data_IF_592945928560
#
_entry.id   IF_592945928560
#
_cell.length_a   1.000
_cell.length_b   1.000
_cell.length_c   1.000
_cell.angle_alpha   90.00
_cell.angle_beta   90.00
_cell.angle_gamma   90.00
#
_symmetry.space_group_name_H-M   'P 1'
#
loop_
_entity.id
_entity.type
_entity.pdbx_description
1 polymer ?
#
# COMPACT_ATOMS: atom_id res chain seq x y z
N UNK A 1 -32.41 -35.05 14.82
CA UNK A 1 -33.87 -34.06 15.23
C UNK A 1 -34.62 -35.16 15.94
N UNK A 2 -34.50 -36.17 16.53
CA UNK A 2 -35.40 -37.17 17.28
C UNK A 2 -34.30 -37.05 18.85
N UNK A 3 -33.18 -36.08 18.63
CA UNK A 3 -32.44 -35.83 19.76
C UNK A 3 -32.81 -35.14 20.89
N UNK A 4 -33.08 -33.85 20.28
CA UNK A 4 -33.23 -32.53 20.69
C UNK A 4 -34.30 -32.25 20.09
N UNK A 5 -35.31 -31.83 20.28
CA UNK A 5 -36.33 -31.21 19.08
C UNK A 5 -36.79 -29.68 19.86
N UNK A 6 -35.90 -29.19 20.77
CA UNK A 6 -35.74 -27.70 21.00
C UNK A 6 -34.37 -27.33 20.26
N UNK A 7 -33.28 -27.91 19.65
CA UNK A 7 -32.45 -27.50 18.84
C UNK A 7 -32.80 -26.47 17.99
N UNK A 8 -32.15 -25.36 17.54
CA UNK A 8 -32.75 -24.64 16.79
C UNK A 8 -31.93 -25.17 15.06
N UNK A 9 -32.42 -25.31 14.39
CA UNK A 9 -32.16 -26.12 13.08
C UNK A 9 -31.04 -24.97 12.17
N UNK A 10 -30.78 -23.52 12.84
CA UNK A 10 -29.10 -23.21 12.30
C UNK A 10 -27.90 -23.65 13.15
N UNK A 11 -27.72 -24.45 14.15
CA UNK A 11 -26.99 -25.36 14.94
C UNK A 11 -26.64 -26.47 14.55
N UNK A 12 -27.64 -27.52 13.81
CA UNK A 12 -27.24 -28.52 13.30
C UNK A 12 -26.20 -28.76 12.38
N UNK A 13 -25.34 -29.73 12.96
CA UNK A 13 -24.24 -29.71 11.88
C UNK A 13 -24.12 -31.05 11.58
N UNK A 14 -24.14 -30.41 9.88
CA UNK A 14 -24.71 -31.04 8.69
C UNK A 14 -23.25 -32.25 8.35
N UNK A 15 -22.30 -32.10 8.94
CA UNK A 15 -21.20 -32.70 8.11
C UNK A 15 -20.95 -33.75 9.53
N UNK A 16 -20.28 -34.81 8.76
CA UNK A 16 -19.86 -35.81 9.44
C UNK A 16 -18.39 -35.86 10.15
N UNK A 17 -18.10 -36.44 11.27
CA UNK A 17 -16.09 -36.57 11.31
C UNK A 17 -15.34 -36.74 10.26
N UNK A 18 -15.76 -37.35 9.08
CA UNK A 18 -14.55 -37.27 7.87
C UNK A 18 -15.03 -36.36 6.85
N UNK A 19 -15.72 -35.70 6.92
CA UNK A 19 -16.35 -34.39 6.22
C UNK A 19 -15.27 -33.14 6.89
N UNK A 20 -15.66 -33.37 7.85
CA UNK A 20 -14.65 -32.61 8.79
C UNK A 20 -13.08 -32.28 8.46
N UNK A 21 -12.45 -33.89 8.75
CA UNK A 21 -11.19 -34.25 8.45
C UNK A 21 -10.63 -33.48 7.29
N UNK A 22 -11.57 -33.95 6.15
CA UNK A 22 -11.56 -33.70 4.64
C UNK A 22 -11.43 -31.89 4.33
N UNK A 23 -12.44 -30.98 5.22
CA UNK A 23 -12.82 -29.72 5.06
C UNK A 23 -11.51 -28.87 5.67
N UNK A 24 -10.78 -29.34 6.99
CA UNK A 24 -9.71 -29.57 7.69
C UNK A 24 -8.13 -29.26 6.52
N UNK A 25 -8.63 -30.74 5.80
CA UNK A 25 -7.18 -30.98 5.21
C UNK A 25 -7.12 -29.54 4.00
N UNK A 26 -8.29 -29.50 3.48
CA UNK A 26 -8.39 -28.81 1.79
C UNK A 26 -8.36 -27.33 2.75
N UNK A 27 -9.08 -26.98 3.51
CA UNK A 27 -8.77 -25.18 4.55
C UNK A 27 -7.52 -25.20 4.56
N UNK A 28 -6.61 -26.03 4.50
CA UNK A 28 -5.07 -25.87 5.47
C UNK A 28 -5.34 -25.59 6.82
N UNK A 29 -6.13 -26.20 7.78
CA UNK A 29 -6.30 -25.95 9.02
C UNK A 29 -5.53 -26.00 9.97
N UNK A 30 -3.96 -27.09 9.62
CA UNK A 30 -2.87 -27.45 10.37
C UNK A 30 -1.63 -25.91 10.36
N UNK A 31 -2.66 -25.36 8.96
CA UNK A 31 -1.29 -24.07 8.57
C UNK A 31 -1.78 -22.86 9.49
N UNK A 32 -3.17 -22.62 9.93
CA UNK A 32 -3.91 -21.67 10.02
C UNK A 32 -3.79 -21.85 11.97
N UNK A 33 -3.45 -23.08 12.05
CA UNK A 33 -3.69 -23.40 13.73
C UNK A 33 -2.01 -23.11 14.55
N UNK A 34 -0.91 -23.15 13.31
CA UNK A 34 -0.02 -22.42 13.78
C UNK A 34 0.42 -21.43 14.78
N UNK A 35 1.47 -21.71 15.73
CA UNK A 35 1.69 -20.52 15.77
C UNK A 35 3.04 -19.89 15.53
N UNK A 36 2.55 -19.08 14.97
CA UNK A 36 3.58 -17.97 14.22
C UNK A 36 4.77 -16.78 14.69
N UNK A 37 5.81 -16.81 15.17
CA UNK A 37 6.23 -15.18 15.63
C UNK A 37 5.61 -14.24 15.04
N UNK A 38 5.58 -13.31 15.84
CA UNK A 38 4.78 -12.08 15.57
C UNK A 38 5.46 -11.56 14.52
N UNK A 39 4.61 -10.79 13.40
CA UNK A 39 5.21 -11.11 11.85
C UNK A 39 5.77 -9.86 11.65
N UNK A 40 7.28 -9.49 11.36
CA UNK A 40 7.64 -8.52 10.93
C UNK A 40 6.74 -7.59 9.73
N UNK A 41 7.12 -6.14 10.10
CA UNK A 41 6.55 -6.00 8.89
C UNK A 41 7.11 -5.21 8.09
N UNK A 42 6.73 -5.31 6.58
CA UNK A 42 7.04 -5.08 5.29
C UNK A 42 8.23 -3.99 5.35
N UNK A 43 7.96 -3.33 5.63
CA UNK A 43 9.63 -2.11 5.90
C UNK A 43 10.51 -2.77 7.17
N UNK A 44 10.17 -3.62 8.24
CA UNK A 44 10.99 -3.54 9.13
C UNK A 44 11.87 -4.94 8.03
N UNK A 45 10.89 -6.24 7.25
CA UNK A 45 11.90 -7.31 6.97
C UNK A 45 12.89 -6.62 5.77
N UNK A 46 12.16 -4.88 5.24
CA UNK A 46 13.53 -4.74 4.07
C UNK A 46 14.33 -3.99 4.48
N UNK A 47 14.37 -3.35 6.00
CA UNK A 47 15.53 -2.57 6.70
C UNK A 47 16.84 -3.66 6.86
N UNK A 48 16.32 -5.22 7.28
CA UNK A 48 17.11 -6.21 7.49
C UNK A 48 17.40 -6.03 6.16
N UNK A 49 17.06 -6.61 5.50
CA UNK A 49 17.45 -6.86 3.63
C UNK A 49 18.49 -5.68 3.48
N UNK A 50 18.47 -4.32 3.89
CA UNK A 50 19.40 -3.19 3.19
C UNK A 50 20.80 -3.53 4.24
N UNK A 51 20.32 -3.87 5.55
CA UNK A 51 21.92 -3.80 6.25
C UNK A 51 22.21 -5.13 5.83
N UNK A 52 21.52 -6.04 5.62
CA UNK A 52 22.72 -7.70 5.07
C UNK A 52 23.17 -7.16 3.39
N UNK A 53 22.50 -7.09 2.73
CA UNK A 53 23.02 -6.52 1.05
C UNK A 53 22.94 -5.33 1.15
N UNK A 54 23.15 -4.34 0.94
CA UNK A 54 23.32 -2.93 0.77
C UNK A 54 23.11 -2.52 -0.74
N UNK A 55 24.54 -2.62 -1.41
CA UNK A 55 24.66 -2.83 -2.14
C UNK A 55 23.94 -3.90 -4.15
N UNK A 56 23.15 -4.64 -3.00
CA UNK A 56 22.43 -5.68 -3.87
C UNK A 56 21.14 -4.80 -4.87
N UNK A 57 21.16 -5.41 -5.82
CA UNK A 57 19.73 -4.76 -6.69
C UNK A 57 18.36 -5.15 -6.12
N UNK A 58 17.49 -4.05 -6.08
CA UNK A 58 16.30 -4.03 -5.50
C UNK A 58 15.26 -3.72 -5.99
N UNK A 59 15.60 -2.77 -7.16
CA UNK A 59 14.63 -2.11 -7.81
C UNK A 59 14.69 -2.06 -9.41
N UNK A 60 14.38 -2.63 -10.18
CA UNK A 60 14.97 -2.22 -11.68
C UNK A 60 13.29 -2.12 -12.72
N UNK A 61 13.91 -1.09 -13.29
CA UNK A 61 12.57 -0.61 -14.19
C UNK A 61 13.09 0.25 -15.55
N UNK A 62 12.64 0.07 -16.70
CA UNK A 62 13.34 0.08 -17.94
C UNK A 62 14.39 0.23 -18.02
N UNK A 63 15.45 -0.77 -17.96
CA UNK A 63 17.03 -0.95 -17.78
C UNK A 63 17.80 -0.76 -16.63
N UNK A 64 16.95 0.12 -15.88
CA UNK A 64 17.54 1.03 -14.71
C UNK A 64 17.42 0.68 -13.23
N UNK A 65 18.58 0.00 -12.53
CA UNK A 65 18.47 -0.42 -11.49
C UNK A 65 19.13 0.13 -10.11
N UNK A 66 18.50 0.12 -9.24
CA UNK A 66 18.76 0.72 -7.82
C UNK A 66 19.10 -0.45 -6.70
N UNK A 67 19.86 0.10 -6.19
CA UNK A 67 20.26 -0.73 -4.97
C UNK A 67 19.30 -0.50 -3.81
N UNK A 68 19.57 -1.46 -2.53
CA UNK A 68 18.90 -1.59 -1.59
C UNK A 68 19.01 -0.11 -0.50
N UNK A 69 20.25 -0.01 -0.65
CA UNK A 69 20.60 0.92 0.40
C UNK A 69 20.05 2.32 -0.57
N UNK A 70 20.15 2.37 -1.88
CA UNK A 70 19.60 3.76 -2.88
C UNK A 70 18.11 3.78 -2.56
N UNK A 71 17.97 3.02 -2.33
CA UNK A 71 16.19 2.50 -2.63
C UNK A 71 15.50 3.08 -1.07
N UNK A 72 16.39 2.75 0.09
CA UNK A 72 16.34 2.66 1.71
C UNK A 72 16.18 4.53 1.76
N UNK A 73 17.50 5.20 0.87
CA UNK A 73 17.28 6.38 0.96
C UNK A 73 16.54 7.52 0.62
N UNK A 74 16.19 6.96 -0.68
CA UNK A 74 15.18 7.89 -1.60
C UNK A 74 13.67 7.43 -1.55
N UNK A 75 12.71 6.55 -0.67
CA UNK A 75 11.96 6.27 0.22
C UNK A 75 11.67 8.13 0.77
N UNK A 76 10.06 8.21 0.11
CA UNK A 76 9.82 10.02 0.33
C UNK A 76 9.28 10.04 2.02
N UNK A 77 9.34 9.20 2.56
CA UNK A 77 8.85 8.70 4.07
C UNK A 77 8.34 10.32 4.78
N UNK A 78 10.10 10.89 5.04
CA UNK A 78 9.62 11.89 5.95
C UNK A 78 8.51 12.59 5.59
N UNK A 79 8.66 12.77 4.25
CA UNK A 79 7.03 13.32 3.40
C UNK A 79 6.16 12.91 3.68
N UNK A 80 5.95 12.15 3.61
CA UNK A 80 4.46 11.26 4.10
C UNK A 80 4.11 11.53 5.95
N UNK A 81 5.02 11.85 6.46
CA UNK A 81 4.84 11.90 7.98
C UNK A 81 4.51 13.16 8.58
N UNK A 82 5.62 13.96 7.72
CA UNK A 82 5.21 15.18 7.94
C UNK A 82 4.17 15.59 7.25
N UNK A 83 3.10 15.22 6.44
CA UNK A 83 1.69 14.98 6.31
C UNK A 83 0.36 14.57 7.17
N UNK A 84 0.97 13.54 8.31
CA UNK A 84 0.31 12.98 9.15
C UNK A 84 0.10 11.61 8.64
N UNK A 85 1.14 10.94 7.99
CA UNK A 85 1.13 9.73 7.78
C UNK A 85 1.74 8.99 8.50
N UNK A 86 0.40 8.13 9.92
CA UNK A 86 0.53 7.26 10.54
C UNK A 86 -0.47 5.89 11.05
N UNK A 87 -0.39 5.06 11.77
CA UNK A 87 -1.10 3.93 11.73
C UNK A 87 -2.69 3.96 11.78
N UNK A 88 -3.64 3.97 11.11
CA UNK A 88 -4.57 4.22 10.83
C UNK A 88 -5.47 5.22 10.05
N UNK A 89 -4.19 6.00 9.36
CA UNK A 89 -4.34 6.87 8.23
C UNK A 89 -3.74 6.15 6.77
N UNK A 90 -4.35 6.58 5.59
CA UNK A 90 -4.59 6.09 4.57
C UNK A 90 -4.07 7.57 3.77
N UNK A 91 -3.16 6.86 2.31
CA UNK A 91 -2.12 7.89 1.57
C UNK A 91 -2.88 7.03 0.28
N UNK A 92 -3.45 8.16 -0.40
CA UNK A 92 -3.68 7.85 -2.09
C UNK A 92 -2.25 7.74 -2.82
N UNK A 93 -2.38 6.80 -4.17
CA UNK A 93 -1.30 6.71 -5.11
C UNK A 93 -2.14 6.60 -6.45
N UNK A 94 -1.71 7.56 -6.89
CA UNK A 94 -2.06 8.05 -8.53
C UNK A 94 -0.76 8.17 -8.96
N UNK A 95 -0.18 6.80 -9.55
CA UNK A 95 1.11 6.75 -10.00
C UNK A 95 1.42 5.62 -11.00
N UNK A 96 1.48 5.92 -12.44
CA UNK A 96 1.55 4.66 -13.40
C UNK A 96 2.43 3.70 -12.65
N UNK A 97 2.83 2.45 -13.77
CA UNK A 97 4.19 1.67 -13.17
C UNK A 97 5.24 2.01 -13.20
N UNK A 98 5.97 2.26 -11.96
CA UNK A 98 7.17 3.03 -12.47
C UNK A 98 8.26 2.50 -10.86
N UNK A 99 9.62 2.94 -10.81
CA UNK A 99 10.35 2.97 -9.91
C UNK A 99 9.44 3.92 -8.90
N UNK A 100 8.94 4.44 -9.28
CA UNK A 100 8.65 5.72 -7.72
C UNK A 100 7.57 5.06 -7.25
N UNK A 101 6.41 4.41 -7.92
CA UNK A 101 5.71 3.72 -7.52
C UNK A 101 5.95 2.38 -6.58
N UNK A 102 6.50 1.76 -6.40
CA UNK A 102 7.42 1.23 -5.42
C UNK A 102 7.80 1.69 -4.08
N UNK A 103 8.74 2.66 -4.44
CA UNK A 103 9.29 3.97 -3.52
C UNK A 103 8.24 4.44 -2.58
N UNK A 104 6.86 4.74 -3.24
CA UNK A 104 6.05 5.39 -2.67
C UNK A 104 4.88 4.52 -1.87
N UNK A 105 4.71 3.38 -2.18
CA UNK A 105 4.90 2.37 -1.19
C UNK A 105 5.36 2.02 0.12
N UNK A 106 6.43 2.07 -0.45
CA UNK A 106 7.46 1.81 0.89
C UNK A 106 7.47 3.05 1.90
N UNK A 107 7.18 3.98 1.05
CA UNK A 107 7.36 5.67 2.04
C UNK A 107 6.08 5.80 2.97
N UNK A 108 5.01 5.12 2.07
CA UNK A 108 3.70 5.13 3.03
C UNK A 108 4.01 3.68 3.77
N UNK A 109 3.92 2.57 3.60
CA UNK A 109 4.25 1.58 4.84
C UNK A 109 5.02 1.83 5.65
N UNK A 110 6.29 2.39 5.37
CA UNK A 110 7.30 2.73 6.66
C UNK A 110 6.93 4.26 7.99
N UNK A 111 5.78 4.49 7.07
CA UNK A 111 5.25 5.50 8.51
C UNK A 111 4.20 4.70 9.33
N UNK A 112 3.50 2.92 8.96
CA UNK A 112 2.51 2.67 9.30
C UNK A 112 1.04 2.71 8.78
N UNK A 113 1.52 3.63 7.80
CA UNK A 113 0.12 4.53 7.39
C UNK A 113 -0.76 3.23 6.28
N UNK A 114 -1.44 2.81 5.72
CA UNK A 114 -1.66 2.27 4.46
C UNK A 114 -1.90 2.78 3.53
N UNK A 115 -1.74 2.18 1.96
CA UNK A 115 -2.18 2.83 1.05
C UNK A 115 -3.02 2.58 0.44
N UNK A 116 -3.29 3.48 -0.86
CA UNK A 116 -5.03 3.27 -1.57
C UNK A 116 -4.03 3.81 -3.03
N UNK A 117 -3.72 2.50 -3.79
CA UNK A 117 -3.29 2.54 -5.09
C UNK A 117 -4.69 2.47 -5.89
N UNK A 118 -4.68 4.12 -6.98
CA UNK A 118 -5.79 4.38 -7.79
C UNK A 118 -5.06 4.13 -9.16
N UNK A 119 -5.27 3.83 -9.95
CA UNK A 119 -5.26 3.61 -11.29
C UNK A 119 -5.37 4.80 -11.81
N UNK A 120 -4.59 6.21 -12.59
CA UNK A 120 -4.38 7.16 -12.89
C UNK A 120 -5.18 7.04 -14.42
N UNK A 121 -5.81 5.67 -15.04
CA UNK A 121 -6.17 5.62 -16.38
C UNK A 121 -7.71 5.14 -15.76
N UNK A 122 -8.04 5.49 -14.72
CA UNK A 122 -9.88 5.12 -14.25
C UNK A 122 -10.22 6.65 -14.64
N UNK A 123 -11.35 6.62 -14.95
CA UNK A 123 -12.56 8.03 -14.99
C UNK A 123 -12.28 8.83 -13.89
N UNK A 124 -12.58 9.78 -13.92
CA UNK A 124 -12.64 10.76 -12.68
C UNK A 124 -13.21 10.04 -11.44
N UNK A 125 -14.76 10.26 -12.19
CA UNK A 125 -16.10 9.93 -11.73
C UNK A 125 -15.02 8.40 -10.24
N UNK A 126 -14.81 7.78 -10.80
CA UNK A 126 -14.14 6.30 -9.98
C UNK A 126 -12.71 7.05 -9.33
N UNK A 127 -12.02 7.63 -9.65
CA UNK A 127 -11.00 7.77 -8.65
C UNK A 127 -11.78 8.91 -7.61
N UNK A 128 -12.47 9.92 -7.93
CA UNK A 128 -13.55 10.92 -7.14
C UNK A 128 -13.92 9.60 -6.11
N UNK A 129 -14.76 8.81 -6.14
CA UNK A 129 -15.54 8.39 -5.24
C UNK A 129 -14.13 7.49 -4.32
N UNK A 130 -13.72 6.97 -5.04
CA UNK A 130 -12.21 6.17 -3.99
C UNK A 130 -11.64 7.30 -3.49
N UNK A 131 -11.19 8.48 -3.59
CA UNK A 131 -10.96 8.88 -2.72
C UNK A 131 -11.69 9.49 -1.71
N UNK A 132 -13.50 9.58 -1.99
CA UNK A 132 -14.31 10.13 -0.89
C UNK A 132 -14.47 9.10 0.03
N UNK A 133 -14.74 7.99 -0.03
CA UNK A 133 -14.82 7.03 0.64
C UNK A 133 -13.69 6.59 1.48
N UNK A 134 -12.62 6.65 1.02
CA UNK A 134 -11.06 5.67 1.56
C UNK A 134 -11.05 7.44 3.00
N UNK A 135 -11.27 8.42 2.47
CA UNK A 135 -10.58 9.55 2.70
C UNK A 135 -8.91 9.89 3.39
N UNK A 136 -8.21 9.71 2.59
CA UNK A 136 -6.70 9.83 2.25
C UNK A 136 -6.35 11.11 2.85
N UNK A 137 -5.33 10.96 3.94
CA UNK A 137 -4.65 11.93 4.05
C UNK A 137 -4.25 12.81 3.36
N UNK A 138 -3.60 12.34 2.37
CA UNK A 138 -2.71 12.53 1.06
C UNK A 138 -2.73 12.06 0.13
N UNK A 139 -2.71 12.73 -1.37
CA UNK A 139 -2.14 11.87 -2.40
C UNK A 139 -0.97 12.30 -2.91
N UNK A 140 -0.41 11.05 -3.85
CA UNK A 140 0.84 11.35 -3.99
C UNK A 140 0.99 10.67 -5.43
N UNK A 141 1.64 11.23 -6.60
CA UNK A 141 0.82 11.51 -8.00
C UNK A 141 2.48 12.04 -8.51
N UNK A 142 2.77 12.33 -10.25
CA UNK A 142 3.50 12.78 -11.28
C UNK A 142 2.91 13.66 -11.90
N UNK A 143 3.92 14.66 -11.79
CA UNK A 143 3.55 16.15 -13.03
C UNK A 143 2.11 15.64 -14.10
N UNK A 144 2.76 14.45 -14.52
CA UNK A 144 1.68 14.09 -15.98
C UNK A 144 0.13 13.25 -15.23
N UNK A 145 0.12 12.97 -14.16
CA UNK A 145 -1.00 12.76 -13.22
C UNK A 145 -2.31 13.70 -13.35
N UNK A 146 -3.75 13.90 -13.60
CA UNK A 146 -4.57 14.46 -13.80
C UNK A 146 -4.92 14.16 -11.89
N UNK A 147 -4.77 15.32 -10.87
CA UNK A 147 -5.12 15.14 -9.79
C UNK A 147 -6.42 15.01 -9.78
N UNK A 148 -6.84 14.21 -8.76
CA UNK A 148 -8.01 14.22 -8.00
C UNK A 148 -8.35 15.50 -7.41
N UNK A 149 -9.19 16.31 -7.38
CA UNK A 149 -9.40 17.69 -6.81
C UNK A 149 -10.23 17.58 -6.14
N UNK A 150 -9.78 17.09 -4.83
CA UNK A 150 -10.37 17.42 -3.62
C UNK A 150 -9.90 18.41 -2.76
N UNK A 151 -10.63 19.37 -2.88
CA UNK A 151 -10.33 20.43 -1.49
C UNK A 151 -9.74 20.62 -0.33
N UNK A 152 -8.93 20.53 -0.47
CA UNK A 152 -7.81 20.67 1.01
C UNK A 152 -6.94 19.05 1.77
N UNK A 153 -6.79 18.49 -0.18
CA UNK A 153 -6.32 16.95 -0.13
C UNK A 153 -4.62 17.54 -0.01
N UNK A 154 -3.39 17.30 0.93
CA UNK A 154 -2.29 17.71 0.35
C UNK A 154 -1.88 16.57 -0.89
N UNK A 155 -1.17 17.60 -1.77
CA UNK A 155 -0.57 16.69 -3.15
C UNK A 155 0.73 16.34 -3.31
N UNK A 156 1.20 15.12 -3.12
CA UNK A 156 2.76 15.36 -3.10
C UNK A 156 3.15 14.94 -4.52
N UNK A 157 4.35 15.42 -5.31
CA UNK A 157 4.73 15.61 -6.46
C UNK A 157 6.36 14.70 -6.08
N UNK A 158 6.34 13.65 -6.54
CA UNK A 158 7.12 12.30 -7.35
C UNK A 158 8.01 12.79 -8.29
N UNK A 159 8.18 13.84 -8.94
CA UNK A 159 8.72 13.84 -9.94
C UNK A 159 8.65 13.24 -11.24
N UNK A 160 9.20 13.51 -12.56
CA UNK A 160 8.87 12.93 -13.79
C UNK A 160 9.82 11.92 -14.15
N UNK A 161 9.07 10.17 -14.32
CA UNK A 161 9.45 9.44 -15.05
C UNK A 161 11.09 9.68 -16.38
N UNK A 162 10.41 10.93 -16.97
CA UNK A 162 11.48 10.80 -18.18
C UNK A 162 12.98 11.94 -17.69
N UNK A 163 13.02 11.84 -16.44
CA UNK A 163 14.60 12.64 -16.56
C UNK A 163 15.54 11.34 -16.00
N UNK A 164 16.34 11.45 -16.46
CA UNK A 164 17.27 10.50 -16.24
C UNK A 164 19.01 10.90 -15.42
N UNK A 165 18.18 11.98 -14.96
CA UNK A 165 19.81 12.56 -14.56
C UNK A 165 19.83 12.22 -12.41
N UNK A 166 20.82 12.18 -11.96
CA UNK A 166 21.14 12.25 -10.63
C UNK A 166 21.10 13.03 -9.85
N UNK A 167 20.50 13.43 -9.84
CA UNK A 167 19.99 14.89 -9.21
C UNK A 167 19.01 14.27 -7.31
N UNK A 168 19.38 14.42 -6.30
CA UNK A 168 17.95 14.13 -5.23
C UNK A 168 16.92 14.85 -5.31
N UNK A 169 16.17 13.91 -6.01
CA UNK A 169 14.55 13.83 -6.21
C UNK A 169 13.86 14.21 -5.04
N UNK A 170 13.60 15.38 -4.55
CA UNK A 170 13.15 15.64 -3.23
C UNK A 170 11.47 15.36 -4.14
N UNK A 171 10.71 14.86 -2.89
CA UNK A 171 9.16 14.93 -2.60
C UNK A 171 8.68 16.02 -2.13
N UNK A 172 7.71 16.78 -3.34
CA UNK A 172 7.43 18.26 -3.00
C UNK A 172 6.05 18.41 -3.14
N UNK A 173 5.90 18.87 -1.32
CA UNK A 173 4.15 19.15 -1.34
C UNK A 173 4.08 20.38 -2.51
N UNK A 174 2.89 20.30 -2.96
CA UNK A 174 2.58 21.71 -3.92
C UNK A 174 1.23 22.14 -3.24
N UNK A 175 0.86 23.00 -2.65
CA UNK A 175 -0.45 23.51 -2.28
C UNK A 175 -1.47 23.31 -3.45
N UNK A 176 -1.91 23.18 -3.96
CA UNK A 176 -3.30 23.25 -4.85
C UNK A 176 -3.97 24.63 -4.58
N UNK A 177 -3.24 25.29 -6.13
CA UNK A 177 -3.99 26.60 -6.26
C UNK A 177 -5.43 26.52 -6.37
N UNK A 178 -5.74 27.46 -5.37
CA UNK A 178 -7.12 27.59 -5.70
C UNK A 178 -7.57 28.60 -6.91
N UNK A 179 -8.11 27.70 -8.16
CA UNK A 179 -8.48 28.56 -9.19
C UNK A 179 -9.84 29.26 -8.55
N UNK A 180 -9.89 30.29 -8.14
CA UNK A 180 -10.54 31.40 -8.07
C UNK A 180 -11.35 31.53 -9.65
N UNK A 181 -12.35 31.04 -10.02
CA UNK A 181 -13.39 31.40 -11.38
C UNK A 181 -14.72 30.95 -10.94
#
# INVERSE_FOLDING_TARGET
MTADPSQRLSSVDLLDSGEHAHLDKIGNRAVLARTVPTAASIPAVFAAQVARTPEAPAITFDGQSMTASSTARRTGWRTCAALGARPGRCVALLLPRSAEAVLAVMAVLKTGAAYLAIDPAHPSARMEFMVADAGPIAAVTTTAGRPVRRPGLPVVDVGDPASSAARARTWRCRPLRRSLT
#
